data_IF_390386337446
#
_entry.id   IF_390386337446
#
_cell.length_a   1.000
_cell.length_b   1.000
_cell.length_c   1.000
_cell.angle_alpha   90.00
_cell.angle_beta   90.00
_cell.angle_gamma   90.00
#
_symmetry.space_group_name_H-M   'P 1'
#
loop_
_entity.id
_entity.type
_entity.pdbx_description
1 polymer ?
#
# COMPACT_ATOMS: atom_id res chain seq x y z
N UNK A 1 8.66 -19.28 -2.28
CA UNK A 1 8.35 -18.39 -1.69
C UNK A 1 7.21 -17.55 -2.19
N UNK A 2 6.40 -17.27 -1.34
CA UNK A 2 5.33 -16.46 -1.99
C UNK A 2 5.31 -14.58 -1.94
N UNK A 3 4.72 -14.25 -2.92
CA UNK A 3 4.55 -13.14 -3.27
C UNK A 3 3.48 -12.11 -2.20
N UNK A 4 2.55 -12.48 -2.51
CA UNK A 4 1.46 -12.49 -1.47
C UNK A 4 0.67 -11.32 -2.12
N UNK A 5 0.94 -11.02 -3.28
CA UNK A 5 0.33 -10.03 -4.29
C UNK A 5 -1.09 -10.28 -5.04
N UNK A 6 -1.99 -9.42 -4.36
CA UNK A 6 -3.83 -9.40 -5.13
C UNK A 6 -3.64 -8.69 -6.17
N UNK A 7 -3.44 -7.59 -6.12
CA UNK A 7 -3.16 -6.47 -6.94
C UNK A 7 -2.13 -5.61 -7.23
N UNK A 8 -1.63 -4.83 -8.29
CA UNK A 8 -0.62 -4.19 -8.09
C UNK A 8 -0.42 -3.23 -10.10
N UNK A 9 0.54 -2.54 -9.66
CA UNK A 9 1.27 -2.10 -11.21
C UNK A 9 2.48 -2.29 -10.63
N UNK A 10 3.18 -2.27 -12.13
CA UNK A 10 4.76 -1.83 -12.17
C UNK A 10 5.28 -1.29 -12.87
N UNK A 11 6.77 -0.52 -13.02
CA UNK A 11 7.27 0.56 -13.98
C UNK A 11 7.92 -0.60 -14.81
N UNK A 12 7.59 -0.32 -16.55
CA UNK A 12 8.97 -1.14 -17.21
C UNK A 12 9.51 -2.88 -16.61
N UNK A 13 10.37 -2.92 -15.89
CA UNK A 13 11.13 -4.53 -15.33
C UNK A 13 9.58 -5.18 -15.01
N UNK A 14 9.18 -6.31 -15.36
CA UNK A 14 8.74 -7.47 -14.90
C UNK A 14 8.88 -7.75 -13.23
N UNK A 15 8.57 -8.00 -12.15
CA UNK A 15 8.36 -8.24 -11.15
C UNK A 15 8.73 -9.90 -10.72
N UNK A 16 9.90 -10.57 -10.16
CA UNK A 16 10.10 -12.02 -10.42
C UNK A 16 8.98 -13.03 -10.46
N UNK A 17 8.11 -12.51 -9.37
CA UNK A 17 6.83 -13.10 -9.65
C UNK A 17 5.93 -12.89 -10.88
N UNK A 18 6.24 -12.37 -11.94
CA UNK A 18 5.58 -12.36 -12.98
C UNK A 18 4.11 -11.46 -12.75
N UNK A 19 3.72 -10.97 -11.67
CA UNK A 19 2.32 -10.41 -11.30
C UNK A 19 2.14 -9.21 -11.32
N UNK A 20 1.05 -8.64 -11.88
CA UNK A 20 0.71 -7.16 -11.93
C UNK A 20 0.53 -6.41 -13.48
N UNK A 21 -0.67 -5.69 -13.40
CA UNK A 21 0.24 -4.75 -14.72
C UNK A 21 1.23 -4.25 -14.72
N UNK A 22 1.73 -4.17 -16.18
CA UNK A 22 3.00 -3.21 -16.93
C UNK A 22 2.71 -1.93 -17.09
N UNK A 23 3.37 -1.17 -16.90
CA UNK A 23 3.20 0.27 -16.94
C UNK A 23 4.42 0.76 -17.46
N UNK A 24 4.08 1.90 -18.66
CA UNK A 24 5.78 2.52 -19.70
C UNK A 24 6.27 3.83 -19.18
N UNK A 25 5.11 4.12 -18.57
CA UNK A 25 5.38 5.90 -17.90
C UNK A 25 4.94 5.59 -16.78
N UNK A 26 5.87 5.95 -15.72
CA UNK A 26 5.29 6.14 -14.19
C UNK A 26 4.21 6.98 -13.96
N UNK A 27 2.95 6.46 -13.69
CA UNK A 27 2.15 7.52 -13.21
C UNK A 27 1.93 8.54 -11.99
N UNK A 28 1.04 9.47 -12.53
CA UNK A 28 0.87 10.36 -10.69
C UNK A 28 0.28 9.52 -10.03
N UNK A 29 -0.47 10.13 -8.77
CA UNK A 29 -0.99 9.34 -7.91
C UNK A 29 -2.45 8.87 -8.23
N UNK A 30 -3.06 9.99 -9.24
CA UNK A 30 -4.22 9.65 -9.27
C UNK A 30 -4.69 7.98 -10.18
N UNK A 31 -3.60 8.15 -10.93
CA UNK A 31 -3.27 7.07 -11.94
C UNK A 31 -2.51 5.36 -11.45
N UNK A 32 -1.96 5.58 -10.08
CA UNK A 32 -1.35 5.24 -9.62
C UNK A 32 -2.17 4.19 -8.54
N UNK A 33 -2.95 5.32 -8.05
CA UNK A 33 -3.86 4.54 -7.24
C UNK A 33 -5.21 3.49 -8.40
N UNK A 34 -5.42 3.86 -9.56
CA UNK A 34 -6.36 3.15 -10.04
C UNK A 34 -6.01 2.02 -10.48
N UNK A 35 -4.44 2.27 -11.46
CA UNK A 35 -3.40 0.59 -12.06
C UNK A 35 -3.20 0.11 -10.80
N UNK A 36 -3.11 0.51 -9.53
CA UNK A 36 -2.74 -0.80 -8.35
C UNK A 36 -4.45 -1.54 -7.83
N UNK A 37 -5.66 -1.07 -8.35
CA UNK A 37 -6.24 -1.35 -8.30
C UNK A 37 -7.20 -1.03 -6.50
N UNK A 38 -6.37 0.29 -6.32
CA UNK A 38 -7.13 0.84 -4.79
C UNK A 38 -7.58 1.58 -4.40
N UNK A 39 -8.42 1.95 -5.62
CA UNK A 39 -9.41 3.00 -5.53
C UNK A 39 -10.90 2.55 -4.60
N UNK A 40 -10.83 1.89 -3.73
CA UNK A 40 -11.90 1.26 -2.19
C UNK A 40 -11.38 1.77 -1.02
N UNK A 41 -12.34 2.36 -0.37
CA UNK A 41 -12.44 2.96 0.65
C UNK A 41 -12.39 1.06 1.74
N UNK A 42 -11.87 1.80 2.83
CA UNK A 42 -11.90 1.04 4.12
C UNK A 42 -13.18 1.61 4.68
N UNK A 43 -14.31 0.69 5.35
CA UNK A 43 -15.36 0.93 6.29
C UNK A 43 -15.18 0.09 7.45
N UNK A 44 -15.77 1.08 8.58
CA UNK A 44 -15.43 0.40 10.14
C UNK A 44 -17.20 -0.22 10.27
N UNK A 45 -17.40 -1.48 10.81
CA UNK A 45 -18.38 -2.23 10.79
C UNK A 45 -18.72 -2.63 12.58
N UNK A 46 -19.35 -2.85 13.06
CA UNK A 46 -19.72 -3.31 14.12
C UNK A 46 -19.29 -5.06 13.96
N UNK A 47 -18.44 -5.64 15.22
CA UNK A 47 -18.29 -6.74 15.57
C UNK A 47 -19.64 -7.38 16.08
N UNK A 48 -20.13 -8.46 15.79
CA UNK A 48 -21.33 -9.02 16.13
C UNK A 48 -21.06 -10.56 16.33
N UNK A 49 -21.15 -11.05 17.40
CA UNK A 49 -21.11 -12.73 17.65
C UNK A 49 -22.01 -13.57 16.89
N UNK A 50 -21.97 -14.78 16.66
CA UNK A 50 -22.74 -15.61 16.14
C UNK A 50 -24.10 -15.48 16.71
N UNK A 51 -23.89 -15.52 17.72
CA UNK A 51 -25.52 -15.12 19.02
C UNK A 51 -26.28 -13.79 18.52
N UNK A 52 -25.66 -13.00 18.14
CA UNK A 52 -26.30 -11.68 18.13
C UNK A 52 -25.66 -10.87 19.11
N UNK A 53 -24.60 -10.87 19.62
CA UNK A 53 -24.22 -10.10 20.34
C UNK A 53 -22.92 -9.29 20.47
N UNK A 54 -23.43 -7.46 20.52
CA UNK A 54 -21.92 -6.94 20.14
C UNK A 54 -20.90 -6.87 20.71
N UNK A 55 -19.72 -6.98 19.96
CA UNK A 55 -18.28 -7.16 20.55
C UNK A 55 -17.92 -5.51 21.41
N UNK A 56 -17.81 -5.52 21.92
CA UNK A 56 -17.55 -3.76 22.18
C UNK A 56 -16.31 -3.60 22.43
N UNK A 57 -15.43 -2.78 21.94
CA UNK A 57 -14.47 -2.39 21.78
C UNK A 57 -13.45 -2.86 20.64
N UNK A 58 -14.43 -3.84 19.35
CA UNK A 58 -13.66 -3.83 18.36
C UNK A 58 -14.85 -3.53 16.82
N UNK A 59 -14.10 -3.59 16.13
CA UNK A 59 -14.20 -3.55 15.08
C UNK A 59 -14.01 -4.41 14.14
N UNK A 60 -14.78 -4.72 13.00
CA UNK A 60 -14.18 -5.02 11.18
C UNK A 60 -14.07 -3.76 10.58
N UNK A 61 -12.61 -4.35 9.89
CA UNK A 61 -12.51 -3.11 8.67
C UNK A 61 -12.97 -4.29 7.39
N UNK A 62 -13.22 -3.19 6.42
CA UNK A 62 -14.27 -4.14 5.27
C UNK A 62 -14.09 -3.07 4.30
N UNK A 63 -13.97 -3.61 3.03
CA UNK A 63 -13.75 -3.12 1.71
C UNK A 63 -14.81 -2.67 0.92
N UNK A 64 -15.10 -1.55 1.01
CA UNK A 64 -16.63 -1.21 0.41
C UNK A 64 -17.32 -1.63 -0.99
N UNK A 65 -16.25 -2.04 -1.58
CA UNK A 65 -16.79 -2.70 -3.30
C UNK A 65 -16.80 -4.20 -3.31
N UNK A 66 -16.33 -4.74 -1.94
CA UNK A 66 -16.77 -6.56 -2.69
C UNK A 66 -17.15 -7.00 -1.11
N UNK A 67 -17.33 -6.10 0.01
CA UNK A 67 -17.59 -6.22 1.77
C UNK A 67 -16.37 -7.63 1.71
N UNK A 68 -14.92 -7.29 1.43
CA UNK A 68 -14.08 -8.14 2.08
C UNK A 68 -13.79 -7.64 3.25
N UNK A 69 -13.83 -9.02 4.62
CA UNK A 69 -13.23 -8.35 5.88
C UNK A 69 -12.03 -8.60 5.29
N UNK A 70 -11.22 -7.23 6.01
CA UNK A 70 -9.58 -6.64 6.17
C UNK A 70 -9.18 -7.35 6.93
N UNK A 71 -10.15 -6.73 8.29
CA UNK A 71 -9.48 -6.92 9.75
C UNK A 71 -10.12 -6.90 10.94
N UNK A 72 -10.13 -7.47 12.03
CA UNK A 72 -10.74 -7.14 13.16
C UNK A 72 -9.58 -6.22 14.08
N UNK A 73 -9.66 -5.04 14.33
CA UNK A 73 -9.35 -4.10 14.64
C UNK A 73 -9.95 -3.39 16.15
N UNK A 74 -8.98 -3.19 16.81
CA UNK A 74 -9.65 -2.14 18.10
C UNK A 74 -10.22 -1.04 17.79
N UNK A 75 -11.40 -0.26 18.84
CA UNK A 75 -11.09 0.79 18.76
C UNK A 75 -10.51 2.19 18.41
N UNK A 76 -9.02 2.03 18.90
CA UNK A 76 -8.53 3.11 18.46
C UNK A 76 -7.74 3.06 17.53
N UNK A 77 -7.94 1.90 16.54
CA UNK A 77 -7.46 1.94 15.41
C UNK A 77 -8.00 2.97 14.51
N UNK A 78 -7.39 4.28 13.33
CA UNK A 78 -7.40 4.49 12.42
C UNK A 78 -7.28 4.59 11.30
N UNK A 79 -8.47 4.15 10.12
CA UNK A 79 -8.20 4.10 9.11
C UNK A 79 -7.46 5.56 8.65
N UNK A 80 -6.38 5.13 7.82
CA UNK A 80 -5.79 5.30 6.77
C UNK A 80 -6.39 5.42 5.36
N UNK A 81 -7.28 6.43 4.74
CA UNK A 81 -7.31 5.72 3.36
C UNK A 81 -6.43 5.53 2.43
N UNK A 82 -6.76 4.42 1.48
CA UNK A 82 -5.77 4.32 0.19
C UNK A 82 -5.25 5.77 -0.67
N UNK A 83 -6.10 6.85 -0.93
CA UNK A 83 -6.09 7.88 -1.48
C UNK A 83 -5.70 8.97 -0.56
N UNK A 84 -5.51 8.86 0.89
CA UNK A 84 -4.66 9.75 1.65
C UNK A 84 -3.64 9.52 2.26
N UNK A 85 -3.14 8.14 1.85
CA UNK A 85 -1.40 7.65 2.17
C UNK A 85 -0.84 8.37 0.53
N UNK A 86 -1.92 8.48 -0.58
CA UNK A 86 -1.07 8.79 -1.95
C UNK A 86 -1.05 10.56 -1.86
N UNK A 87 -1.79 11.24 -1.17
CA UNK A 87 -1.96 12.22 -0.79
C UNK A 87 -0.95 12.61 0.29
N UNK A 88 -0.87 11.73 1.39
CA UNK A 88 0.41 12.24 2.32
C UNK A 88 1.89 11.82 1.42
N UNK A 89 1.85 11.15 0.61
CA UNK A 89 3.24 11.28 0.02
C UNK A 89 3.56 11.99 -0.96
N UNK A 90 2.26 12.68 -2.06
CA UNK A 90 2.71 13.87 -2.68
C UNK A 90 2.80 15.10 -1.87
N UNK A 91 2.37 15.91 -0.58
CA UNK A 91 2.55 16.77 0.41
C UNK A 91 4.57 16.65 0.97
N UNK A 92 4.41 14.82 0.96
CA UNK A 92 5.93 15.02 1.45
C UNK A 92 7.06 15.27 0.72
N UNK A 93 6.49 14.82 -1.21
CA UNK A 93 7.49 15.02 -2.12
C UNK A 93 7.60 16.06 -2.99
N UNK A 94 6.28 16.81 -2.89
CA UNK A 94 6.12 17.84 -3.72
C UNK A 94 5.00 17.73 -4.87
N UNK A 95 5.44 18.67 -5.38
CA UNK A 95 4.80 18.69 -7.17
C UNK A 95 5.61 17.44 -7.78
N UNK A 96 4.70 16.66 -8.43
CA UNK A 96 5.76 15.73 -10.01
C UNK A 96 5.99 14.38 -9.31
N UNK A 97 5.08 13.89 -8.12
CA UNK A 97 5.55 12.42 -7.48
C UNK A 97 5.28 11.53 -8.70
N UNK A 98 6.03 10.43 -8.84
CA UNK A 98 5.56 9.17 -10.04
C UNK A 98 5.95 8.19 -9.15
N UNK A 99 5.61 6.87 -9.37
CA UNK A 99 5.38 5.90 -8.67
C UNK A 99 5.80 4.59 -9.95
N UNK A 100 6.85 4.11 -8.85
CA UNK A 100 7.60 2.37 -9.58
C UNK A 100 6.54 1.52 -9.64
N UNK A 101 5.58 1.41 -8.17
CA UNK A 101 5.23 -0.01 -7.90
C UNK A 101 3.95 0.24 -6.91
N UNK A 102 2.49 0.01 -6.61
CA UNK A 102 2.13 0.18 -5.89
C UNK A 102 1.02 -0.90 -5.80
N UNK A 103 0.54 -1.64 -4.45
CA UNK A 103 -0.64 -2.66 -4.88
C UNK A 103 -0.88 -3.44 -3.57
N UNK A 104 -2.02 -4.22 -3.94
CA UNK A 104 -2.62 -4.85 -2.15
C UNK A 104 -1.84 -5.66 -2.54
N UNK A 105 -1.70 -6.58 -0.83
CA UNK A 105 -0.80 -7.88 -0.53
C UNK A 105 -2.13 -8.30 0.51
N UNK A 106 -2.13 -9.80 0.16
CA UNK A 106 -3.10 -10.45 1.11
C UNK A 106 -4.59 -10.77 1.19
N UNK A 107 -5.01 -10.06 0.00
CA UNK A 107 -6.37 -9.54 -0.33
C UNK A 107 -6.99 -8.50 0.13
N UNK A 108 -6.12 -7.35 0.48
CA UNK A 108 -6.12 -5.85 0.81
C UNK A 108 -5.91 -5.94 2.11
N UNK A 109 -5.05 -6.46 2.92
CA UNK A 109 -5.08 -6.30 4.17
C UNK A 109 -4.22 -5.23 4.62
N UNK A 110 -3.21 -5.63 3.89
CA UNK A 110 -1.83 -4.70 3.34
C UNK A 110 -1.88 -3.97 2.05
N UNK A 111 -1.63 -2.63 2.05
CA UNK A 111 -1.16 -1.80 0.65
C UNK A 111 0.37 -1.53 0.73
N UNK A 112 0.66 -0.86 -0.20
CA UNK A 112 2.32 -0.19 -0.62
C UNK A 112 1.92 0.12 -1.82
N UNK A 113 3.01 1.28 -1.59
CA UNK A 113 3.20 1.88 -2.70
C UNK A 113 4.61 2.65 -2.75
N UNK A 114 5.66 2.96 -3.88
CA UNK A 114 6.48 3.22 -3.83
C UNK A 114 6.87 4.01 -4.97
N UNK A 115 7.31 5.23 -4.11
CA UNK A 115 7.38 6.69 -5.68
C UNK A 115 8.87 7.03 -5.20
N UNK A 116 9.38 7.43 -6.49
CA UNK A 116 10.75 8.60 -6.99
C UNK A 116 11.09 9.19 -5.85
N UNK A 117 11.94 8.99 -5.42
CA UNK A 117 12.84 10.40 -4.97
C UNK A 117 13.22 11.25 -5.90
N UNK A 118 12.97 12.70 -5.66
CA UNK A 118 12.96 13.82 -6.38
C UNK A 118 15.32 13.95 -6.39
N UNK A 119 15.85 13.37 -5.24
CA UNK A 119 16.77 13.42 -5.15
C UNK A 119 17.77 12.38 -4.94
N UNK A 120 18.68 12.55 -6.21
CA UNK A 120 19.92 11.57 -6.10
C UNK A 120 21.07 11.65 -5.46
N UNK A 121 21.64 9.91 -5.00
CA UNK A 121 22.30 10.38 -4.51
C UNK A 121 23.96 9.39 -4.56
N UNK A 122 25.33 10.34 -4.66
CA UNK A 122 26.44 9.21 -5.12
C UNK A 122 27.13 8.87 -3.86
N UNK A 123 26.76 7.30 -4.00
CA UNK A 123 27.56 6.80 -2.49
C UNK A 123 28.81 5.70 -2.95
N UNK A 124 29.95 5.99 -2.52
CA UNK A 124 31.14 5.40 -2.98
C UNK A 124 31.24 5.28 -4.67
N UNK A 125 30.67 6.39 -5.16
CA UNK A 125 31.38 6.84 -6.70
C UNK A 125 29.75 5.94 -7.15
N UNK A 126 28.57 5.45 -6.46
CA UNK A 126 27.82 4.83 -7.56
C UNK A 126 26.71 5.92 -6.96
N UNK A 127 25.78 5.87 -8.23
CA UNK A 127 24.49 6.66 -8.19
C UNK A 127 23.73 6.44 -7.91
N UNK A 128 22.48 6.43 -6.83
CA UNK A 128 21.30 5.65 -5.88
C UNK A 128 20.32 6.80 -6.84
N UNK A 129 19.16 6.35 -6.93
CA UNK A 129 17.64 7.24 -7.15
C UNK A 129 17.01 6.36 -6.17
N UNK A 130 16.40 6.81 -4.89
CA UNK A 130 16.10 5.84 -4.23
C UNK A 130 14.50 6.19 -4.25
N UNK A 131 13.39 5.27 -3.36
CA UNK A 131 12.43 5.02 -3.76
C UNK A 131 12.03 5.94 -2.04
N UNK A 132 10.88 6.87 -2.22
CA UNK A 132 9.76 6.45 -0.67
C UNK A 132 9.31 5.07 -1.04
N UNK A 133 8.62 4.72 0.11
CA UNK A 133 8.26 3.30 0.61
C UNK A 133 6.93 4.06 1.58
N UNK A 134 5.96 3.36 1.38
CA UNK A 134 4.84 3.92 2.03
C UNK A 134 4.46 3.05 1.86
N UNK A 135 3.92 1.88 3.29
CA UNK A 135 2.99 0.93 3.63
C UNK A 135 2.07 0.70 4.74
N UNK A 136 0.67 0.28 4.46
CA UNK A 136 -0.58 0.15 5.60
C UNK A 136 -1.16 -0.80 5.61
N UNK A 137 -1.22 -1.67 7.07
CA UNK A 137 -1.92 -2.40 7.18
C UNK A 137 -3.28 -2.15 7.83
N UNK A 138 -4.46 -2.27 6.81
CA UNK A 138 -6.05 -2.60 7.26
C UNK A 138 -6.78 -3.86 8.21
N UNK A 139 -5.30 -4.42 8.64
CA UNK A 139 -6.17 -5.66 9.40
C UNK A 139 -5.61 -5.24 10.86
N UNK A 140 -4.94 -3.95 10.85
CA UNK A 140 -4.44 -3.56 11.81
C UNK A 140 -3.11 -4.32 12.82
N UNK A 141 -2.67 -5.17 11.64
CA UNK A 141 -1.48 -6.07 12.62
C UNK A 141 0.00 -5.21 12.32
N UNK A 142 -0.04 -3.92 11.71
CA UNK A 142 1.35 -2.83 12.16
C UNK A 142 0.44 -1.17 11.62
N UNK A 143 1.78 -0.64 12.25
CA UNK A 143 1.57 1.29 11.67
C UNK A 143 1.92 0.50 10.35
N UNK A 144 1.39 2.38 9.90
CA UNK A 144 1.67 3.24 9.00
C UNK A 144 3.24 2.93 8.95
N UNK A 145 4.35 2.37 7.79
CA UNK A 145 5.59 2.70 7.85
C UNK A 145 5.83 3.29 6.41
N UNK A 146 6.83 4.25 6.61
CA UNK A 146 7.17 5.18 6.09
C UNK A 146 8.49 5.11 6.24
N UNK A 147 9.76 4.78 4.92
CA UNK A 147 10.64 4.23 4.32
C UNK A 147 11.42 5.05 3.52
N UNK A 148 12.57 4.98 3.35
CA UNK A 148 13.48 5.58 2.08
C UNK A 148 14.45 4.37 2.02
N UNK A 149 14.04 3.78 1.00
CA UNK A 149 14.68 2.64 0.19
C UNK A 149 15.58 2.31 -0.77
N UNK A 150 17.05 1.94 -1.25
CA UNK A 150 17.23 1.74 -2.91
C UNK A 150 16.29 0.52 -3.61
N UNK A 151 15.81 -0.13 -2.67
CA UNK A 151 15.41 -1.64 -3.77
C UNK A 151 13.96 -1.18 -3.60
N UNK A 152 13.79 -1.58 -4.99
CA UNK A 152 12.39 -1.72 -5.52
C UNK A 152 11.66 -2.61 -5.07
N UNK A 153 10.78 -2.09 -4.34
CA UNK A 153 9.67 -3.61 -4.07
C UNK A 153 8.43 -3.74 -4.26
N UNK A 154 8.40 -4.47 -4.59
CA UNK A 154 7.70 -5.60 -5.46
C UNK A 154 6.43 -6.66 -4.60
N UNK A 155 6.48 -6.57 -3.52
CA UNK A 155 6.08 -8.12 -2.81
C UNK A 155 5.78 -7.96 -1.37
N UNK A 156 5.29 -8.32 -0.42
CA UNK A 156 5.04 -8.34 1.14
C UNK A 156 6.46 -8.63 1.49
N UNK A 157 7.37 -9.79 1.08
CA UNK A 157 8.41 -9.72 1.84
C UNK A 157 9.71 -8.48 1.41
N UNK A 158 9.55 -7.77 0.95
CA UNK A 158 10.23 -6.41 0.76
C UNK A 158 9.63 -5.34 2.22
N UNK A 159 8.54 -5.76 2.23
CA UNK A 159 7.87 -4.85 3.57
C UNK A 159 8.25 -5.02 4.97
N UNK A 160 9.57 -6.69 5.38
CA UNK A 160 9.98 -7.05 6.25
C UNK A 160 11.03 -6.20 6.98
N UNK A 161 11.16 -4.87 7.32
CA UNK A 161 11.38 -4.25 7.80
C UNK A 161 11.37 -4.31 9.43
#
# INVERSE_FOLDING_TARGET
MSAEVETMFYLRKEPWHGLGTQVMEAPNSREALKLAGLDWKVVQEPLITGAGDMVDGYKANVRNTDNQVLGVVGDRYRIVQNEEAFAFTDDLLGYGVRYETAGSLQGGKKVWMLAHMPQEYIIAGEHISPYLLFSNSHDGSGAVKVAITPIRVVCNNGLKY
#
